data_IF_647598687806
#
_entry.id   IF_647598687806
#
_cell.length_a   1.000
_cell.length_b   1.000
_cell.length_c   1.000
_cell.angle_alpha   90.00
_cell.angle_beta   90.00
_cell.angle_gamma   90.00
#
_symmetry.space_group_name_H-M   'P 1'
#
loop_
_entity.id
_entity.type
_entity.pdbx_description
1 polymer ?
#
# COMPACT_ATOMS: atom_id res chain seq x y z
N UNK A 1 2.62 -0.22 -10.88
CA UNK A 1 1.46 -1.00 -10.77
C UNK A 1 1.32 -1.54 -10.26
N UNK A 2 0.71 -2.22 -8.64
CA UNK A 2 1.54 -3.74 -8.47
C UNK A 2 1.09 -4.87 -9.05
N UNK A 3 1.12 -6.14 -9.33
CA UNK A 3 0.28 -7.20 -9.84
C UNK A 3 -0.50 -7.52 -9.88
N UNK A 4 -1.54 -7.50 -11.03
CA UNK A 4 -2.84 -7.22 -10.88
C UNK A 4 -3.38 -8.74 -10.42
N UNK A 5 -2.74 -9.93 -10.04
CA UNK A 5 -3.12 -11.38 -9.50
C UNK A 5 -3.19 -11.01 -8.40
N UNK A 6 -2.72 -9.89 -7.66
CA UNK A 6 -2.44 -9.36 -6.24
C UNK A 6 -4.01 -8.91 -5.83
N UNK A 7 -5.09 -8.09 -7.27
CA UNK A 7 -5.96 -7.44 -6.55
C UNK A 7 -7.19 -7.90 -6.16
N UNK A 8 -7.78 -7.24 -5.10
CA UNK A 8 -9.08 -7.81 -4.47
C UNK A 8 -10.14 -6.85 -4.50
N UNK A 9 -11.70 -6.92 -5.09
CA UNK A 9 -12.39 -6.31 -5.10
C UNK A 9 -12.75 -5.62 -3.52
N UNK A 10 -12.97 -4.37 -3.23
CA UNK A 10 -13.72 -3.89 -1.86
C UNK A 10 -15.01 -4.33 -1.75
N UNK A 11 -15.54 -5.11 -1.01
CA UNK A 11 -17.00 -5.47 -0.02
C UNK A 11 -17.64 -4.22 0.68
N UNK A 12 -16.98 -3.30 0.86
CA UNK A 12 -17.94 -2.17 1.59
C UNK A 12 -18.66 -1.39 0.29
N UNK A 13 -20.19 -1.63 0.79
CA UNK A 13 -21.33 -0.91 0.06
C UNK A 13 -20.64 1.01 0.03
N UNK A 14 -21.21 0.93 -1.36
CA UNK A 14 -20.46 3.15 -2.00
C UNK A 14 -18.98 2.60 -2.58
N UNK A 15 -18.64 1.65 -2.31
CA UNK A 15 -17.20 1.47 -3.21
C UNK A 15 -16.92 0.47 -4.52
N UNK A 16 -17.95 0.74 -5.05
CA UNK A 16 -18.25 -0.47 -5.88
C UNK A 16 -17.26 0.14 -6.85
N UNK A 17 -16.56 -0.94 -7.54
CA UNK A 17 -15.42 -0.34 -8.55
C UNK A 17 -13.74 -0.27 -7.80
N UNK A 18 -13.89 -0.17 -6.47
CA UNK A 18 -12.43 0.13 -5.98
C UNK A 18 -11.74 -1.11 -6.13
N UNK A 19 -10.80 -0.97 -5.77
CA UNK A 19 -9.54 -2.04 -6.29
C UNK A 19 -8.41 -2.20 -4.66
N UNK A 20 -8.37 -3.13 -4.14
CA UNK A 20 -7.47 -3.02 -2.92
C UNK A 20 -6.45 -3.74 -3.40
N UNK A 21 -5.09 -3.20 -3.41
CA UNK A 21 -3.64 -3.63 -3.50
C UNK A 21 -3.14 -3.94 -2.12
N UNK A 22 -2.88 -5.23 -1.81
CA UNK A 22 -1.77 -5.56 -0.52
C UNK A 22 -0.36 -5.21 -1.28
N UNK A 23 0.07 -4.44 -0.29
CA UNK A 23 1.92 -4.48 -0.68
C UNK A 23 2.91 -4.39 0.61
N UNK A 24 3.32 -5.71 0.34
CA UNK A 24 4.45 -5.93 1.43
C UNK A 24 5.91 -5.01 0.99
N UNK A 25 6.49 -4.19 2.04
CA UNK A 25 7.42 -3.59 1.89
C UNK A 25 8.50 -3.70 2.90
N UNK A 26 9.87 -3.24 2.52
CA UNK A 26 10.97 -3.07 3.40
C UNK A 26 11.17 -1.77 3.43
N UNK A 27 11.34 -0.93 4.57
CA UNK A 27 11.85 0.67 4.79
C UNK A 27 13.35 -0.06 5.46
N UNK A 28 13.78 1.04 5.17
CA UNK A 28 15.70 1.63 5.27
C UNK A 28 15.76 2.89 5.85
N UNK A 29 15.72 3.00 7.00
CA UNK A 29 16.63 4.32 7.29
C UNK A 29 17.41 4.08 7.77
N UNK A 30 18.26 4.89 7.28
CA UNK A 30 20.04 5.10 6.95
C UNK A 30 19.89 6.82 8.06
N UNK A 31 21.27 6.63 8.93
CA UNK A 31 21.98 7.65 9.30
C UNK A 31 22.79 8.02 9.25
N UNK A 32 23.05 9.45 8.69
CA UNK A 32 24.95 9.29 8.18
C UNK A 32 25.59 9.48 9.37
N UNK A 33 25.05 9.99 10.49
CA UNK A 33 26.27 10.75 11.41
C UNK A 33 26.84 9.48 12.01
N UNK A 34 26.22 8.31 12.21
CA UNK A 34 26.68 7.04 12.53
C UNK A 34 26.82 5.81 12.23
N UNK A 35 26.84 6.01 10.76
CA UNK A 35 26.61 5.02 9.34
C UNK A 35 26.02 4.04 10.06
N UNK A 36 24.57 4.11 10.67
CA UNK A 36 24.02 2.93 11.22
C UNK A 36 22.37 3.21 10.29
N UNK A 37 22.26 1.87 10.20
CA UNK A 37 20.62 1.67 9.33
C UNK A 37 19.93 0.75 10.27
N UNK A 38 18.50 1.16 10.40
CA UNK A 38 17.16 0.40 10.61
C UNK A 38 16.52 0.04 9.56
N UNK A 39 16.43 -1.09 9.73
CA UNK A 39 15.39 -2.16 8.85
C UNK A 39 13.99 -2.28 9.71
N UNK A 40 12.98 -1.82 8.42
CA UNK A 40 11.32 -2.60 8.91
C UNK A 40 10.86 -3.15 8.00
N UNK A 41 10.18 -4.38 8.25
CA UNK A 41 9.31 -4.84 7.26
C UNK A 41 8.14 -4.92 7.51
N UNK A 42 6.77 -4.38 6.56
CA UNK A 42 5.59 -4.43 6.76
C UNK A 42 4.95 -4.68 5.29
N UNK A 43 3.38 -4.17 6.10
CA UNK A 43 2.09 -4.54 4.87
C UNK A 43 1.48 -3.32 4.51
N UNK A 44 1.25 -2.58 3.51
CA UNK A 44 0.21 -1.74 3.68
C UNK A 44 -0.79 -2.13 2.46
N UNK A 45 -1.99 -1.95 2.54
CA UNK A 45 -2.93 -1.94 1.97
C UNK A 45 -3.58 -0.41 1.19
N UNK A 46 -3.86 -0.71 -0.30
CA UNK A 46 -4.15 0.68 -0.56
C UNK A 46 -5.22 0.07 -1.76
N UNK A 47 -6.23 1.19 -1.17
CA UNK A 47 -7.63 1.29 -1.90
C UNK A 47 -7.74 2.21 -3.18
N UNK A 48 -7.62 1.78 -4.24
CA UNK A 48 -7.77 2.82 -5.76
C UNK A 48 -8.79 2.45 -6.27
N UNK A 49 -9.01 3.62 -7.07
CA UNK A 49 -10.37 3.80 -7.63
C UNK A 49 -9.24 4.56 -8.88
N UNK A 50 -9.70 4.00 -9.96
CA UNK A 50 -9.93 4.65 -11.06
C UNK A 50 -10.82 5.70 -11.58
N UNK A 51 -10.28 7.39 -11.66
CA UNK A 51 -10.82 8.09 -12.73
C UNK A 51 -10.29 8.81 -13.49
N UNK A 52 -10.90 8.62 -15.06
CA UNK A 52 -10.65 9.55 -15.83
C UNK A 52 -9.18 8.95 -16.22
N UNK A 53 -8.88 7.44 -16.56
CA UNK A 53 -8.19 6.48 -16.89
C UNK A 53 -6.56 7.09 -15.99
N UNK A 54 -6.66 7.92 -14.48
CA UNK A 54 -5.89 7.95 -13.81
C UNK A 54 -5.91 7.12 -12.58
N UNK A 55 -5.30 6.15 -11.80
CA UNK A 55 -5.39 5.70 -10.46
C UNK A 55 -5.34 6.72 -9.51
N UNK A 56 -6.46 6.83 -8.17
CA UNK A 56 -6.06 7.46 -7.20
C UNK A 56 -6.40 6.78 -5.83
N UNK A 57 -5.22 6.97 -4.77
CA UNK A 57 -5.25 6.28 -3.58
C UNK A 57 -6.35 7.03 -2.98
N UNK A 58 -7.65 6.33 -2.48
CA UNK A 58 -8.67 6.88 -1.49
C UNK A 58 -8.41 6.74 -0.48
N UNK A 59 -7.29 5.79 0.28
CA UNK A 59 -7.34 4.58 1.30
C UNK A 59 -6.07 4.07 1.03
N UNK A 60 -4.87 4.76 2.13
CA UNK A 60 -4.14 3.88 2.67
C UNK A 60 -4.07 3.41 4.35
N UNK A 61 -4.16 2.08 4.06
CA UNK A 61 -4.30 1.21 5.35
C UNK A 61 -2.62 0.66 5.61
N UNK A 62 -1.94 0.95 6.80
CA UNK A 62 -0.96 0.70 7.36
C UNK A 62 -1.44 -0.31 8.33
N UNK A 63 -0.61 -1.81 8.08
CA UNK A 63 -1.26 -3.29 8.22
C UNK A 63 0.11 -3.86 8.88
N UNK A 64 1.15 -3.01 9.33
CA UNK A 64 2.54 -3.04 9.98
C UNK A 64 2.15 -3.77 11.57
N UNK A 65 2.77 -4.97 12.00
CA UNK A 65 2.51 -4.81 13.77
C UNK A 65 3.74 -3.67 14.31
N UNK A 66 3.11 -3.47 14.82
CA UNK A 66 4.26 -2.20 16.05
C UNK A 66 4.81 -3.06 17.26
#
# INVERSE_FOLDING_TARGET
>A
MPPQDLWESDPAEGREGWIIVPCYFDLILSYGYNNSSYIANGMARFYLLEEKASWKIIIWRDESLL
#
